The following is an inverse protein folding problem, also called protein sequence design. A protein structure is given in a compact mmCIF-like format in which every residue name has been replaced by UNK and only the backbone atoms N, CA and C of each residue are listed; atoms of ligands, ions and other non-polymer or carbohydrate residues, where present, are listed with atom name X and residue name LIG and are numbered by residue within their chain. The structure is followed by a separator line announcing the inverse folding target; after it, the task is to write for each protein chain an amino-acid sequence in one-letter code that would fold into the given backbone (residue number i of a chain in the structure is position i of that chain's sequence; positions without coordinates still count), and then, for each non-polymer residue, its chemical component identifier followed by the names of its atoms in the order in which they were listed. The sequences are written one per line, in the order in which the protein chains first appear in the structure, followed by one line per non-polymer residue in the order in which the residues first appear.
data_IF_857468251637
#
_entry.id   IF_857468251637
#
_cell.length_a   1.000
_cell.length_b   1.000
_cell.length_c   1.000
_cell.angle_alpha   90.00
_cell.angle_beta   90.00
_cell.angle_gamma   90.00
#
_symmetry.space_group_name_H-M   'P 1'
#
loop_
_entity.id
_entity.type
_entity.pdbx_description
1 polymer ?
#
# COMPACT_ATOMS: atom_id res chain seq x y z
N UNK A 1 49.13 22.25 -17.56
CA UNK A 1 49.93 21.66 -17.39
C UNK A 1 51.11 21.72 -18.59
N UNK A 2 51.90 21.90 -18.03
CA UNK A 2 53.35 22.08 -19.07
C UNK A 2 53.68 20.52 -19.94
N UNK A 3 53.88 20.49 -21.03
CA UNK A 3 54.39 19.69 -21.62
C UNK A 3 56.09 18.93 -21.08
N UNK A 4 56.47 17.79 -20.82
CA UNK A 4 57.40 17.56 -20.40
C UNK A 4 58.12 16.31 -22.14
N UNK A 5 59.34 17.19 -22.50
CA UNK A 5 60.22 17.09 -23.21
C UNK A 5 61.23 15.57 -22.66
N UNK A 6 61.47 14.42 -23.82
CA UNK A 6 62.28 13.23 -22.89
C UNK A 6 63.27 13.04 -24.18
N UNK A 7 64.94 13.25 -24.45
CA UNK A 7 66.06 13.72 -25.40
C UNK A 7 65.47 12.07 -26.07
N UNK A 8 66.01 12.29 -26.89
CA UNK A 8 66.38 10.95 -27.78
C UNK A 8 68.11 10.92 -27.41
N UNK A 9 68.30 9.31 -26.94
CA UNK A 9 70.01 9.07 -27.41
C UNK A 9 69.68 8.03 -27.99
N UNK A 10 70.77 7.59 -29.03
CA UNK A 10 71.26 7.13 -29.91
C UNK A 10 72.25 6.02 -29.42
N UNK A 11 71.72 4.76 -29.80
CA UNK A 11 72.68 3.90 -29.17
C UNK A 11 74.47 3.30 -30.06
N UNK A 12 74.86 2.09 -29.05
CA UNK A 12 75.96 1.54 -30.32
C UNK A 12 76.10 0.13 -30.35
N UNK A 13 76.54 -0.39 -31.21
CA UNK A 13 76.99 -1.37 -32.10
C UNK A 13 76.32 -2.45 -32.03
N UNK A 14 75.45 -3.60 -33.27
CA UNK A 14 75.45 -5.19 -32.91
C UNK A 14 76.85 -5.57 -33.19
N UNK A 15 77.04 -6.32 -32.33
CA UNK A 15 78.38 -7.72 -32.91
C UNK A 15 77.51 -8.97 -32.38
N UNK A 16 77.80 -9.39 -33.76
CA UNK A 16 77.11 -10.86 -34.16
C UNK A 16 77.39 -11.90 -33.74
N UNK A 17 76.45 -12.88 -33.32
CA UNK A 17 76.44 -14.32 -33.82
C UNK A 17 75.12 -14.83 -33.77
N UNK A 18 75.52 -15.52 -35.45
CA UNK A 18 74.63 -16.33 -36.09
C UNK A 18 74.74 -18.06 -35.90
N UNK A 19 73.76 -18.55 -35.06
CA UNK A 19 73.62 -19.82 -35.18
C UNK A 19 71.87 -19.90 -34.61
N UNK A 20 70.79 -20.21 -35.85
CA UNK A 20 69.86 -21.06 -36.73
C UNK A 20 69.02 -22.27 -36.34
N UNK A 21 68.26 -22.30 -36.61
CA UNK A 21 67.04 -22.90 -37.00
C UNK A 21 66.35 -23.27 -36.03
N UNK A 22 64.63 -23.14 -36.49
CA UNK A 22 63.31 -23.23 -35.26
C UNK A 22 62.06 -23.05 -35.72
N UNK A 23 62.24 -23.78 -37.02
CA UNK A 23 60.42 -23.80 -37.38
C UNK A 23 59.56 -22.67 -37.79
N UNK A 24 59.92 -21.96 -39.03
CA UNK A 24 58.11 -21.38 -39.21
C UNK A 24 57.09 -22.23 -39.61
N UNK A 25 56.54 -22.25 -38.02
CA UNK A 25 54.99 -22.38 -37.71
C UNK A 25 54.57 -21.76 -38.27
N UNK A 26 53.95 -22.04 -39.76
CA UNK A 26 52.93 -21.22 -40.13
C UNK A 26 51.83 -20.95 -39.05
N UNK A 27 51.40 -19.75 -39.12
CA UNK A 27 50.32 -19.11 -37.83
C UNK A 27 49.13 -19.42 -39.07
N UNK A 28 48.54 -20.20 -37.83
CA UNK A 28 47.24 -20.70 -39.28
C UNK A 28 46.44 -19.28 -38.68
N UNK A 29 46.18 -18.23 -39.25
CA UNK A 29 45.67 -17.24 -39.52
C UNK A 29 44.01 -17.44 -39.32
N UNK A 30 43.59 -18.41 -39.98
CA UNK A 30 42.36 -18.96 -40.14
C UNK A 30 41.56 -19.47 -38.52
N UNK A 31 42.74 -19.98 -37.14
CA UNK A 31 42.29 -20.41 -36.52
C UNK A 31 41.86 -19.58 -35.36
N UNK A 32 42.91 -18.38 -35.43
CA UNK A 32 42.94 -17.16 -34.56
C UNK A 32 41.61 -15.98 -34.70
N UNK A 33 41.24 -16.02 -35.86
CA UNK A 33 40.54 -15.53 -36.39
C UNK A 33 39.18 -15.65 -36.39
N UNK A 34 38.91 -17.19 -35.83
CA UNK A 34 37.67 -17.79 -35.57
C UNK A 34 37.66 -17.68 -33.48
N UNK A 35 38.86 -17.54 -33.27
CA UNK A 35 38.67 -17.59 -31.68
C UNK A 35 38.02 -16.39 -31.52
N UNK A 36 38.55 -15.39 -32.35
CA UNK A 36 38.43 -14.04 -32.03
C UNK A 36 37.09 -13.59 -32.21
N UNK A 37 36.60 -14.13 -33.24
CA UNK A 37 35.22 -14.09 -33.63
C UNK A 37 34.24 -14.54 -32.30
N UNK A 38 34.88 -15.34 -31.76
CA UNK A 38 33.89 -16.57 -31.02
C UNK A 38 34.26 -15.59 -29.68
N UNK A 39 35.19 -14.94 -29.08
CA UNK A 39 35.23 -13.95 -28.12
C UNK A 39 34.81 -13.38 -28.18
N UNK A 40 34.51 -12.26 -29.37
CA UNK A 40 33.68 -11.12 -29.08
C UNK A 40 32.59 -11.34 -29.50
N UNK A 41 31.86 -12.41 -29.82
CA UNK A 41 30.14 -13.05 -30.17
C UNK A 41 29.77 -12.91 -27.84
N UNK A 42 30.76 -14.05 -27.67
CA UNK A 42 30.61 -13.88 -26.21
C UNK A 42 30.68 -12.68 -24.87
N UNK A 43 31.54 -11.37 -25.80
CA UNK A 43 31.54 -10.26 -25.14
C UNK A 43 30.20 -9.56 -25.45
N UNK A 44 29.98 -9.54 -26.89
CA UNK A 44 28.44 -8.72 -27.17
C UNK A 44 27.61 -10.02 -26.56
N UNK A 45 26.82 -10.66 -26.11
CA UNK A 45 26.02 -11.97 -25.07
C UNK A 45 26.24 -11.39 -23.96
N UNK A 46 27.50 -10.45 -22.98
CA UNK A 46 27.92 -10.13 -21.63
C UNK A 46 27.40 -8.67 -21.64
N UNK A 47 27.23 -8.03 -23.10
CA UNK A 47 27.08 -6.71 -22.66
C UNK A 47 25.70 -6.62 -23.22
N UNK A 48 25.05 -7.17 -23.74
CA UNK A 48 23.49 -7.26 -23.78
C UNK A 48 23.06 -7.55 -22.34
N UNK A 49 23.49 -8.96 -21.92
CA UNK A 49 23.29 -8.83 -20.10
C UNK A 49 23.32 -7.91 -19.30
N UNK A 50 24.24 -7.17 -19.89
CA UNK A 50 24.43 -5.81 -18.54
C UNK A 50 23.54 -5.13 -18.77
N UNK A 51 22.98 -4.63 -20.08
CA UNK A 51 22.26 -3.59 -21.12
C UNK A 51 20.71 -4.30 -20.06
N UNK A 52 20.61 -5.50 -20.24
CA UNK A 52 19.28 -5.93 -19.43
C UNK A 52 19.29 -6.06 -18.20
N UNK A 53 20.29 -6.35 -17.25
CA UNK A 53 20.45 -5.63 -15.81
C UNK A 53 20.66 -4.67 -15.76
N UNK A 54 20.91 -3.30 -16.31
CA UNK A 54 20.64 -1.89 -16.30
C UNK A 54 19.43 -1.61 -16.34
N UNK A 55 18.68 -2.24 -17.64
CA UNK A 55 17.17 -2.13 -17.78
C UNK A 55 16.55 -2.62 -16.17
N UNK A 56 16.58 -4.20 -15.99
CA UNK A 56 15.76 -4.58 -14.91
C UNK A 56 16.10 -3.67 -13.04
N UNK A 57 17.72 -3.26 -13.27
CA UNK A 57 17.40 -2.01 -11.90
C UNK A 57 16.73 -1.02 -12.39
N UNK A 58 16.64 -0.09 -13.55
CA UNK A 58 16.26 0.95 -13.60
C UNK A 58 14.35 0.75 -13.15
N UNK A 59 14.03 -0.76 -13.49
CA UNK A 59 12.29 -1.15 -13.44
C UNK A 59 12.27 -1.08 -11.92
N UNK A 60 12.87 -1.87 -11.19
CA UNK A 60 13.28 -1.82 -10.25
C UNK A 60 12.94 -0.17 -9.25
N UNK A 61 13.53 -0.01 -9.43
CA UNK A 61 13.70 1.69 -8.84
C UNK A 61 12.22 2.66 -9.51
N UNK A 62 11.84 2.30 -11.24
CA UNK A 62 10.49 3.07 -11.05
C UNK A 62 9.77 2.40 -10.63
N UNK A 63 9.34 0.95 -10.15
CA UNK A 63 8.82 0.10 -9.17
C UNK A 63 8.19 1.18 -8.08
N UNK A 64 9.70 1.37 -7.66
CA UNK A 64 9.52 2.03 -6.17
C UNK A 64 8.77 3.52 -6.30
N UNK A 65 9.09 4.27 -7.39
CA UNK A 65 8.78 5.48 -7.66
C UNK A 65 6.91 5.40 -7.98
N UNK A 66 6.45 4.26 -8.55
CA UNK A 66 5.25 4.44 -8.95
C UNK A 66 4.54 3.82 -7.92
N UNK A 67 4.85 2.72 -6.70
CA UNK A 67 4.38 1.84 -5.89
C UNK A 67 3.93 2.73 -4.60
N UNK A 68 4.74 3.84 -3.99
CA UNK A 68 4.31 5.26 -3.40
C UNK A 68 3.28 5.78 -3.84
N UNK A 69 2.80 5.48 -5.28
CA UNK A 69 1.51 6.18 -5.70
C UNK A 69 -0.30 5.03 -5.76
N UNK A 70 0.55 3.97 -5.70
CA UNK A 70 -0.76 3.00 -5.99
C UNK A 70 -0.42 1.70 -5.10
N UNK A 71 -1.25 1.92 -4.07
CA UNK A 71 -1.64 0.75 -3.43
C UNK A 71 -3.60 1.01 -2.91
N UNK A 72 -3.71 1.06 -3.67
CA UNK A 72 -5.33 -0.02 -4.19
C UNK A 72 -5.67 -0.86 -4.95
N UNK A 73 -6.08 -1.82 -4.08
CA UNK A 73 -6.15 -3.19 -4.77
C UNK A 73 -6.24 -3.38 -6.34
N UNK A 74 -6.08 -5.18 -6.12
CA UNK A 74 -6.22 -6.20 -6.62
C UNK A 74 -5.78 -7.24 -8.06
N UNK A 75 -4.82 -7.58 -7.47
CA UNK A 75 -5.54 -9.27 -7.90
C UNK A 75 -4.80 -9.88 -9.17
N UNK A 76 -4.17 -10.91 -9.28
CA UNK A 76 -3.81 -12.27 -10.16
C UNK A 76 -2.69 -11.96 -10.98
N UNK A 77 -1.59 -12.77 -11.35
CA UNK A 77 -1.89 -14.39 -12.03
C UNK A 77 -0.60 -15.37 -12.04
N UNK A 78 -0.79 -16.38 -11.75
CA UNK A 78 0.15 -17.55 -12.56
C UNK A 78 1.80 -17.59 -12.64
N UNK A 79 2.45 -18.65 -12.29
CA UNK A 79 3.55 -19.38 -12.74
C UNK A 79 3.43 -20.34 -12.09
N UNK A 80 3.91 -21.73 -12.71
CA UNK A 80 4.19 -23.05 -11.84
C UNK A 80 6.31 -23.39 -11.75
N UNK A 81 6.66 -23.81 -10.17
CA UNK A 81 7.48 -25.20 -10.23
C UNK A 81 7.84 -24.86 -8.58
N UNK A 82 7.94 -26.24 -8.31
CA UNK A 82 8.05 -26.75 -7.19
C UNK A 82 8.50 -26.17 -5.49
N UNK A 83 9.31 -25.35 -5.27
CA UNK A 83 9.18 -24.99 -4.10
C UNK A 83 7.84 -23.54 -3.63
N UNK A 84 6.94 -23.54 -4.83
CA UNK A 84 5.98 -23.04 -4.29
C UNK A 84 4.35 -23.32 -3.40
N UNK A 85 4.63 -24.39 -3.06
CA UNK A 85 3.92 -25.37 -2.15
C UNK A 85 3.61 -24.33 -0.62
N UNK A 86 4.88 -24.78 0.08
CA UNK A 86 4.98 -23.86 1.28
C UNK A 86 4.62 -22.05 1.14
N UNK A 87 4.60 -21.55 -0.19
CA UNK A 87 4.84 -20.21 -0.27
C UNK A 87 3.44 -19.90 -0.32
N UNK A 88 2.64 -20.63 -1.07
CA UNK A 88 1.43 -20.47 -1.77
C UNK A 88 0.27 -20.85 -0.60
N UNK A 89 0.76 -21.98 0.72
CA UNK A 89 0.20 -22.13 1.55
C UNK A 89 0.29 -21.09 2.45
N UNK A 90 1.03 -20.05 2.75
CA UNK A 90 1.21 -18.97 4.12
C UNK A 90 0.86 -18.15 3.12
N UNK A 91 0.59 -17.53 1.68
CA UNK A 91 -0.44 -16.77 1.44
C UNK A 91 -1.63 -16.88 1.53
N UNK A 92 -2.25 -17.98 1.46
CA UNK A 92 -3.64 -18.83 1.44
C UNK A 92 -3.89 -18.08 3.01
N UNK A 93 -3.21 -18.72 3.94
CA UNK A 93 -3.07 -18.43 5.51
C UNK A 93 -3.64 -16.94 5.83
N UNK A 94 -2.42 -16.04 5.36
CA UNK A 94 -2.66 -14.56 5.68
C UNK A 94 -3.57 -14.02 5.28
N UNK A 95 -4.42 -14.34 3.77
CA UNK A 95 -5.51 -13.86 3.31
C UNK A 95 -6.65 -14.31 3.91
N UNK A 96 -6.80 -15.83 4.65
CA UNK A 96 -7.83 -16.11 5.39
C UNK A 96 -8.29 -15.42 6.32
N UNK A 97 -6.72 -15.34 7.50
CA UNK A 97 -6.72 -14.53 8.61
C UNK A 97 -6.88 -12.72 8.50
N UNK A 98 -6.43 -12.24 7.44
CA UNK A 98 -6.90 -10.83 7.35
C UNK A 98 -8.47 -10.70 7.19
N UNK A 99 -9.10 -11.83 5.84
CA UNK A 99 -11.15 -12.09 6.03
C UNK A 99 -11.52 -11.89 7.39
N UNK A 100 -11.00 -13.25 8.73
CA UNK A 100 -11.73 -13.36 9.35
C UNK A 100 -11.45 -12.57 10.60
N UNK A 101 -10.36 -11.42 10.19
CA UNK A 101 -10.22 -9.91 11.28
C UNK A 101 -11.37 -9.54 11.22
N UNK A 102 -11.04 -9.14 9.34
CA UNK A 102 -12.55 -8.41 9.00
C UNK A 102 -13.84 -8.10 9.73
N UNK A 103 -13.99 -9.66 9.21
CA UNK A 103 -15.29 -10.04 9.60
C UNK A 103 -15.57 -10.40 11.11
N UNK A 104 -15.05 -10.32 11.92
CA UNK A 104 -14.92 -10.53 13.39
C UNK A 104 -15.02 -8.50 13.71
N UNK A 105 -14.23 -7.78 13.37
CA UNK A 105 -14.65 -6.00 13.29
C UNK A 105 -15.92 -5.78 12.82
N UNK A 106 -16.17 -6.12 11.95
CA UNK A 106 -17.71 -6.14 11.28
C UNK A 106 -18.91 -6.40 12.44
N UNK A 107 -18.57 -7.98 13.00
CA UNK A 107 -19.69 -7.93 13.56
C UNK A 107 -19.79 -7.53 14.97
N UNK A 108 -18.63 -7.15 15.94
CA UNK A 108 -18.47 -6.11 16.74
C UNK A 108 -18.91 -4.77 16.44
N UNK A 109 -18.71 -4.14 15.64
CA UNK A 109 -19.36 -3.09 14.82
C UNK A 109 -20.97 -2.92 14.86
N UNK A 110 -21.46 -4.24 14.54
CA UNK A 110 -22.72 -4.59 14.13
C UNK A 110 -23.18 -4.71 15.64
N UNK A 111 -22.72 -4.99 16.33
CA UNK A 111 -23.66 -5.78 17.94
C UNK A 111 -23.42 -3.97 18.82
N UNK A 112 -22.65 -3.16 18.21
CA UNK A 112 -22.70 -1.63 18.67
C UNK A 112 -23.59 -1.09 18.02
N UNK A 113 -23.91 -1.09 17.00
CA UNK A 113 -25.24 -0.92 16.28
C UNK A 113 -26.72 -0.85 16.72
N UNK A 114 -26.63 -2.07 16.81
CA UNK A 114 -27.49 -2.78 17.65
C UNK A 114 -27.64 -2.44 18.60
N UNK A 115 -27.17 -2.54 19.59
CA UNK A 115 -27.41 -1.39 20.98
C UNK A 115 -27.65 -0.38 20.76
N UNK A 116 -27.00 0.50 20.39
CA UNK A 116 -27.61 2.00 19.81
C UNK A 116 -29.33 2.22 19.23
N UNK A 117 -29.15 1.56 18.28
CA UNK A 117 -30.60 1.28 17.45
C UNK A 117 -31.81 0.77 18.89
N UNK A 118 -31.13 0.42 20.33
CA UNK A 118 -32.54 -0.14 21.31
C UNK A 118 -32.49 1.07 22.22
N UNK A 119 -31.54 1.83 22.27
CA UNK A 119 -31.58 3.52 22.57
C UNK A 119 -32.18 4.24 22.21
N UNK A 120 -32.06 3.92 20.52
CA UNK A 120 -33.01 5.17 20.06
C UNK A 120 -34.47 4.71 20.37
N UNK A 121 -34.17 3.28 19.93
CA UNK A 121 -36.05 3.24 20.17
C UNK A 121 -36.47 3.29 21.94
N UNK A 122 -35.82 3.56 22.32
CA UNK A 122 -36.45 3.88 23.63
C UNK A 122 -36.74 5.38 23.77
N UNK A 123 -35.82 6.44 22.71
CA UNK A 123 -35.78 7.66 23.08
C UNK A 123 -37.61 7.99 22.13
N UNK A 124 -37.07 7.52 21.03
CA UNK A 124 -38.17 7.54 19.90
C UNK A 124 -39.71 7.13 20.32
N UNK A 125 -39.69 6.32 21.34
CA UNK A 125 -41.04 5.82 22.47
C UNK A 125 -41.23 6.29 23.81
N UNK A 126 -40.59 7.52 23.66
CA UNK A 126 -41.00 8.05 24.85
C UNK A 126 -41.86 9.58 24.39
N UNK A 127 -43.24 10.02 25.29
CA UNK A 127 -44.84 10.84 24.92
C UNK A 127 -43.92 11.92 24.47
N UNK A 128 -43.00 12.36 24.64
CA UNK A 128 -42.62 13.68 24.03
C UNK A 128 -41.58 13.58 22.85
N UNK A 129 -41.76 12.37 22.42
CA UNK A 129 -40.83 12.03 21.15
C UNK A 129 -41.85 12.52 19.43
N UNK A 130 -42.92 12.81 19.34
CA UNK A 130 -43.63 12.72 18.22
C UNK A 130 -42.88 13.92 17.62
N UNK A 131 -43.19 15.37 17.91
CA UNK A 131 -42.54 16.47 17.17
C UNK A 131 -41.06 15.87 16.72
N UNK A 132 -40.43 14.35 16.86
CA UNK A 132 -39.25 14.67 15.85
C UNK A 132 -39.24 13.59 15.04
N UNK A 133 -40.48 12.77 15.04
CA UNK A 133 -40.28 11.04 14.19
C UNK A 133 -40.61 11.37 12.72
N UNK A 134 -40.92 12.99 12.52
CA UNK A 134 -40.42 12.72 10.70
C UNK A 134 -39.99 14.43 10.75
N UNK A 135 -39.93 14.89 9.18
CA UNK A 135 -39.15 15.89 8.60
C UNK A 135 -40.29 17.13 9.39
N UNK A 136 -39.90 18.46 9.37
CA UNK A 136 -40.69 19.23 10.14
C UNK A 136 -40.86 19.89 8.71
N UNK A 137 -42.32 20.06 8.94
CA UNK A 137 -43.54 20.27 7.75
C UNK A 137 -43.91 22.05 7.65
N UNK A 138 -42.67 22.43 7.38
CA UNK A 138 -42.05 23.80 7.23
C UNK A 138 -43.12 24.72 6.08
N UNK A 139 -43.87 23.75 5.39
CA UNK A 139 -45.25 24.72 4.03
C UNK A 139 -46.14 24.48 5.26
N UNK A 140 -46.64 23.32 5.58
CA UNK A 140 -47.89 23.17 6.58
C UNK A 140 -48.31 24.11 8.09
N UNK A 141 -46.79 24.29 8.74
CA UNK A 141 -46.56 25.39 9.77
C UNK A 141 -46.50 26.75 9.46
N UNK A 142 -45.91 27.22 7.95
CA UNK A 142 -45.56 28.38 7.87
C UNK A 142 -44.68 29.37 8.31
N UNK A 143 -43.60 28.08 8.33
CA UNK A 143 -42.29 28.27 9.06
C UNK A 143 -41.29 28.91 7.83
N UNK A 144 -41.81 30.07 7.62
CA UNK A 144 -41.21 30.85 6.12
C UNK A 144 -39.19 30.87 6.39
N UNK A 145 -38.87 31.14 7.87
CA UNK A 145 -37.75 31.10 8.36
C UNK A 145 -36.59 29.71 8.32
N UNK A 146 -37.47 28.81 8.12
CA UNK A 146 -36.69 27.38 9.05
C UNK A 146 -35.55 27.11 7.99
N UNK A 147 -35.16 27.09 7.00
CA UNK A 147 -34.44 26.92 6.51
C UNK A 147 -33.08 28.04 6.36
N UNK A 148 -33.30 29.01 6.76
CA UNK A 148 -32.02 30.16 6.97
C UNK A 148 -31.76 30.10 8.50
N UNK A 149 -32.63 29.27 9.43
CA UNK A 149 -32.05 29.27 10.85
C UNK A 149 -31.70 27.96 10.89
N UNK A 150 -31.68 26.81 10.00
CA UNK A 150 -31.61 25.35 10.21
C UNK A 150 -31.00 24.85 9.14
N UNK A 151 -29.17 24.82 8.97
CA UNK A 151 -28.36 24.44 7.75
C UNK A 151 -29.27 22.76 7.64
N UNK A 152 -29.01 22.02 8.56
CA UNK A 152 -29.16 20.64 8.08
C UNK A 152 -30.45 20.21 8.68
N UNK A 153 -31.54 20.12 8.16
CA UNK A 153 -33.02 19.10 8.99
C UNK A 153 -32.69 17.93 8.70
N UNK A 154 -33.22 17.73 10.44
CA UNK A 154 -32.89 16.07 10.74
C UNK A 154 -34.00 15.61 11.37
N UNK A 155 -34.55 14.12 11.62
CA UNK A 155 -35.70 13.70 12.71
C UNK A 155 -35.35 12.20 12.54
N UNK A 156 -36.28 11.36 13.15
CA UNK A 156 -35.82 9.93 13.49
C UNK A 156 -36.29 9.23 12.42
N UNK A 157 -37.13 9.37 11.26
CA UNK A 157 -37.62 8.60 10.11
C UNK A 157 -36.17 8.58 9.44
N UNK A 158 -35.65 10.21 8.77
CA UNK A 158 -34.58 9.77 8.33
C UNK A 158 -33.35 9.29 8.96
N UNK A 159 -33.21 9.09 10.54
CA UNK A 159 -32.15 8.55 10.95
C UNK A 159 -32.54 6.93 10.94
N UNK A 160 -33.51 6.51 10.37
CA UNK A 160 -33.85 5.25 10.68
C UNK A 160 -34.10 4.50 9.09
N UNK A 161 -33.88 5.56 8.19
CA UNK A 161 -33.98 4.92 6.85
C UNK A 161 -32.36 4.75 6.77
N UNK A 162 -31.79 5.88 6.86
CA UNK A 162 -30.44 5.87 6.95
C UNK A 162 -29.48 4.43 7.40
N UNK A 163 -29.97 4.31 8.92
CA UNK A 163 -29.73 2.95 9.67
C UNK A 163 -29.66 1.50 8.65
N UNK A 164 -31.29 1.74 8.21
CA UNK A 164 -31.57 0.62 7.42
C UNK A 164 -30.81 0.56 5.48
N UNK A 165 -30.53 1.46 5.67
CA UNK A 165 -29.47 1.69 4.62
C UNK A 165 -28.79 0.62 3.27
N UNK A 166 -29.00 -0.37 2.41
CA UNK A 166 -28.10 -1.15 1.79
C UNK A 166 -27.64 -0.80 0.67
N UNK A 167 -27.48 0.32 -0.04
CA UNK A 167 -26.99 0.62 -0.88
C UNK A 167 -25.55 1.55 -1.00
N UNK A 168 -24.94 1.19 0.10
CA UNK A 168 -23.83 2.01 0.82
C UNK A 168 -23.62 3.18 1.21
N UNK A 169 -24.82 4.31 1.20
CA UNK A 169 -25.38 5.17 1.99
C UNK A 169 -25.41 5.35 3.90
N UNK A 170 -25.69 4.08 4.40
CA UNK A 170 -25.56 3.79 5.34
C UNK A 170 -24.53 3.95 6.19
N UNK A 171 -24.96 4.77 7.75
CA UNK A 171 -23.95 4.98 8.30
C UNK A 171 -22.53 3.66 8.85
N UNK A 172 -21.69 4.36 9.46
CA UNK A 172 -20.44 3.43 8.93
C UNK A 172 -20.34 3.38 10.12
N UNK A 173 -20.29 3.97 11.26
CA UNK A 173 -19.85 3.40 13.11
C UNK A 173 -21.17 4.54 13.73
N UNK A 174 -21.64 3.94 14.51
CA UNK A 174 -22.25 4.86 16.00
C UNK A 174 -22.45 5.82 16.28
N UNK A 175 -20.98 6.70 16.05
CA UNK A 175 -21.16 7.99 16.10
C UNK A 175 -21.63 8.63 15.20
N UNK A 176 -21.68 8.22 14.15
CA UNK A 176 -22.59 8.73 12.97
C UNK A 176 -24.27 9.01 13.30
N UNK A 177 -24.42 7.75 13.55
CA UNK A 177 -25.86 7.99 14.26
C UNK A 177 -26.00 9.29 15.03
N UNK A 178 -25.29 8.99 16.53
CA UNK A 178 -25.27 10.02 17.55
C UNK A 178 -25.23 11.31 17.31
N UNK A 179 -24.35 11.87 16.21
CA UNK A 179 -24.23 13.24 15.69
C UNK A 179 -25.79 13.42 15.09
N UNK A 180 -26.20 12.40 14.24
CA UNK A 180 -27.71 13.07 13.70
C UNK A 180 -29.28 12.93 14.82
N UNK A 181 -28.81 12.41 15.72
CA UNK A 181 -29.95 12.27 17.29
C UNK A 181 -29.39 13.37 17.98
N UNK A 182 -28.07 13.91 18.08
CA UNK A 182 -28.50 15.18 18.96
C UNK A 182 -28.71 16.39 17.59
N UNK A 183 -28.40 16.39 16.75
CA UNK A 183 -28.69 17.31 15.26
C UNK A 183 -29.98 17.61 15.29
N UNK A 184 -30.96 16.23 15.76
CA UNK A 184 -32.50 16.48 15.91
C UNK A 184 -33.10 17.28 17.03
N UNK A 185 -32.55 17.59 18.29
CA UNK A 185 -32.18 18.11 19.22
C UNK A 185 -32.12 19.99 19.31
N UNK A 186 -30.51 19.53 18.75
CA UNK A 186 -30.02 20.70 18.29
C UNK A 186 -30.79 22.00 17.76
N UNK A 187 -31.37 21.42 16.26
CA UNK A 187 -32.15 22.02 15.30
C UNK A 187 -33.33 22.24 16.29
N UNK A 188 -34.20 21.88 16.71
CA UNK A 188 -35.37 22.18 17.55
C UNK A 188 -34.88 22.93 18.83
N UNK A 189 -34.16 23.31 19.32
CA UNK A 189 -33.53 24.15 20.43
C UNK A 189 -33.34 24.97 20.00
N UNK A 190 -32.65 25.49 18.51
CA UNK A 190 -32.17 26.48 18.33
C UNK A 190 -33.48 27.60 17.69
N UNK A 191 -33.82 26.60 16.85
CA UNK A 191 -35.12 27.37 16.03
C UNK A 191 -36.38 27.97 17.43
N UNK A 192 -36.53 26.86 18.21
CA UNK A 192 -37.66 27.24 19.20
C UNK A 192 -37.50 28.03 20.28
N UNK A 193 -38.03 29.19 21.04
CA UNK A 193 -37.57 29.85 22.46
C UNK A 193 -37.46 28.57 23.23
N UNK A 194 -36.21 29.35 24.40
CA UNK A 194 -35.83 28.16 25.50
C UNK A 194 -37.40 28.07 26.38
N UNK A 195 -38.79 28.81 26.10
CA UNK A 195 -40.17 28.26 27.08
C UNK A 195 -40.87 27.66 25.91
N UNK A 196 -40.81 27.29 25.07
CA UNK A 196 -41.77 26.53 23.77
C UNK A 196 -41.40 25.12 24.58
N UNK A 197 -43.00 24.42 24.57
CA UNK A 197 -42.42 23.11 25.02
C UNK A 197 -41.85 22.06 23.95
N UNK A 198 -41.64 22.45 22.58
CA UNK A 198 -40.66 21.84 21.84
C UNK A 198 -39.17 22.06 21.91
N UNK A 199 -38.76 22.86 22.89
CA UNK A 199 -37.25 23.33 23.30
C UNK A 199 -37.47 22.07 24.40
N UNK A 200 -38.37 22.78 25.44
CA UNK A 200 -38.23 21.78 26.65
C UNK A 200 -38.12 20.36 26.23
N UNK A 201 -38.52 19.68 25.46
CA UNK A 201 -38.70 18.51 24.88
C UNK A 201 -37.72 17.37 24.29
N UNK A 202 -37.17 18.80 23.44
CA UNK A 202 -36.07 18.20 23.04
C UNK A 202 -34.93 18.43 23.98
N UNK A 203 -34.60 19.57 24.93
CA UNK A 203 -33.45 19.32 25.65
C UNK A 203 -33.77 17.84 27.37
N UNK A 204 -34.69 17.76 27.19
CA UNK A 204 -34.93 16.33 27.75
C UNK A 204 -34.88 14.97 27.12
N UNK A 205 -35.04 15.09 25.83
CA UNK A 205 -34.48 13.94 25.01
C UNK A 205 -33.21 13.58 24.76
N UNK A 206 -32.34 14.86 24.89
CA UNK A 206 -31.29 15.18 24.67
C UNK A 206 -30.44 14.54 25.52
N UNK A 207 -30.91 14.80 26.70
CA UNK A 207 -30.29 14.48 28.25
C UNK A 207 -30.78 12.93 28.41
N UNK A 208 -31.33 12.76 27.55
CA UNK A 208 -31.80 11.40 28.18
C UNK A 208 -31.38 10.34 27.18
N UNK A 209 -30.90 10.66 26.16
CA UNK A 209 -30.06 9.99 24.95
C UNK A 209 -28.73 10.14 25.52
N UNK A 210 -28.21 11.28 26.21
CA UNK A 210 -26.81 11.50 26.45
C UNK A 210 -26.58 10.21 27.71
N UNK A 211 -27.51 10.27 28.45
CA UNK A 211 -27.14 9.29 29.75
C UNK A 211 -27.17 7.91 29.16
N UNK A 212 -27.71 7.60 28.14
CA UNK A 212 -27.77 5.94 27.82
C UNK A 212 -26.28 5.75 26.89
N UNK A 213 -26.52 7.18 26.09
CA UNK A 213 -24.66 7.18 25.29
C UNK A 213 -23.58 6.79 26.00
N UNK A 214 -23.73 7.07 27.06
CA UNK A 214 -23.01 7.26 28.20
C UNK A 214 -22.38 5.97 28.86
N UNK A 215 -23.59 4.85 28.75
CA UNK A 215 -23.61 3.46 29.35
C UNK A 215 -22.89 2.46 28.32
N UNK A 216 -22.98 3.13 26.72
CA UNK A 216 -22.34 2.19 25.52
C UNK A 216 -21.17 2.85 25.60
N UNK A 217 -20.84 3.96 25.46
CA UNK A 217 -19.39 4.65 25.35
C UNK A 217 -18.50 3.90 25.24
N UNK A 218 -18.17 3.34 26.59
CA UNK A 218 -17.18 2.55 26.80
C UNK A 218 -16.85 1.75 25.78
N UNK A 219 -17.71 1.26 25.64
CA UNK A 219 -17.68 -0.28 24.58
C UNK A 219 -17.22 0.15 23.17
N UNK A 220 -17.71 1.60 22.86
CA UNK A 220 -17.30 1.90 21.46
C UNK A 220 -16.10 2.54 21.35
N UNK A 221 -15.20 2.81 22.80
CA UNK A 221 -13.98 3.19 22.78
C UNK A 221 -12.79 2.02 22.80
N UNK A 222 -13.15 1.67 23.18
CA UNK A 222 -12.85 0.12 23.47
C UNK A 222 -12.55 -0.69 21.99
N UNK A 223 -13.63 -0.91 21.43
CA UNK A 223 -13.90 -1.14 19.91
C UNK A 223 -13.04 -0.28 19.03
N UNK A 224 -12.95 1.11 19.05
CA UNK A 224 -12.33 1.77 18.11
C UNK A 224 -10.88 1.83 18.45
N UNK A 225 -10.42 1.74 19.40
CA UNK A 225 -8.87 1.43 20.55
C UNK A 225 -8.62 -0.10 19.70
N UNK A 226 -9.03 -0.79 19.94
CA UNK A 226 -8.92 -2.47 19.29
C UNK A 226 -8.81 -2.17 17.58
N UNK A 227 -9.78 -1.70 16.90
CA UNK A 227 -9.33 -1.44 15.38
C UNK A 227 -8.19 -0.76 15.02
N UNK A 228 -7.81 0.36 15.65
CA UNK A 228 -6.29 1.23 15.76
C UNK A 228 -5.38 0.49 16.28
N UNK A 229 -5.26 -0.61 16.78
CA UNK A 229 -4.68 -1.95 17.17
C UNK A 229 -4.65 -2.87 16.32
N UNK A 230 -5.74 -3.15 15.37
CA UNK A 230 -5.80 -3.85 14.45
C UNK A 230 -5.06 -3.83 12.96
N UNK A 231 -5.52 -2.43 12.91
CA UNK A 231 -4.90 -1.39 11.56
C UNK A 231 -3.31 -1.45 11.64
N UNK A 232 -2.81 -0.78 12.56
CA UNK A 232 -1.55 -1.05 12.84
C UNK A 232 -0.67 -1.86 12.71
N UNK A 233 -1.05 -2.85 13.19
CA UNK A 233 -0.38 -4.56 13.36
C UNK A 233 -0.67 -4.76 11.60
N UNK A 234 -1.56 -4.72 11.12
CA UNK A 234 -1.90 -5.00 9.80
C UNK A 234 -1.13 -4.39 8.35
N UNK A 235 -0.80 -3.03 9.25
CA UNK A 235 0.55 -1.75 8.61
C UNK A 235 1.59 -2.51 8.86
N UNK A 236 1.69 -2.62 10.10
CA UNK A 236 3.48 -3.60 10.14
C UNK A 236 3.52 -4.77 9.70
N UNK A 237 2.52 -5.95 9.50
CA UNK A 237 2.82 -6.84 8.67
C UNK A 237 2.78 -6.92 7.34
N UNK A 238 1.87 -5.41 6.82
CA UNK A 238 2.54 -5.11 5.05
C UNK A 238 3.84 -4.73 5.25
N UNK A 239 4.68 -3.79 5.98
CA UNK A 239 5.59 -3.00 5.89
C UNK A 239 6.66 -4.32 5.94
N UNK A 240 6.67 -5.45 6.96
CA UNK A 240 7.44 -6.57 7.09
C UNK A 240 7.63 -7.08 5.72
N UNK A 241 6.72 -7.57 4.74
CA UNK A 241 6.31 -8.56 4.00
C UNK A 241 7.08 -7.45 2.44
N UNK A 242 6.97 -6.19 2.73
CA UNK A 242 7.55 -5.55 1.93
C UNK A 242 8.89 -5.68 1.74
N UNK A 243 9.57 -5.60 3.32
CA UNK A 243 10.91 -5.62 3.29
C UNK A 243 11.66 -6.83 3.19
N UNK A 244 10.90 -7.68 3.47
CA UNK A 244 10.71 -9.19 3.40
C UNK A 244 11.91 -9.77 1.44
N UNK A 245 10.59 -9.16 0.70
CA UNK A 245 10.25 -8.88 -1.02
C UNK A 245 11.79 -7.33 -1.31
N UNK A 246 11.39 -6.82 -0.72
CA UNK A 246 12.79 -6.23 -1.65
C UNK A 246 14.31 -6.74 -0.64
N UNK A 247 14.40 -7.38 0.06
CA UNK A 247 15.31 -8.08 0.67
C UNK A 247 16.09 -9.63 -0.33
N UNK A 248 15.01 -10.46 -0.53
CA UNK A 248 14.83 -11.03 -1.73
C UNK A 248 15.70 -10.52 -2.68
N UNK A 249 14.81 -9.85 -3.24
CA UNK A 249 15.36 -8.62 -4.89
C UNK A 249 16.72 -8.75 -4.88
N UNK A 250 17.27 -8.02 -3.59
CA UNK A 250 18.92 -7.31 -3.46
C UNK A 250 19.50 -8.73 -3.41
N UNK A 251 19.01 -9.78 -2.62
CA UNK A 251 20.08 -10.74 -2.96
C UNK A 251 19.98 -11.79 -4.29
N UNK A 252 19.22 -11.34 -4.95
CA UNK A 252 19.11 -12.13 -6.52
C UNK A 252 19.77 -11.49 -7.49
N UNK A 253 19.38 -10.13 -7.28
CA UNK A 253 20.66 -9.12 -8.14
C UNK A 253 22.05 -9.45 -7.37
N UNK A 254 22.25 -9.51 -6.01
CA UNK A 254 24.09 -9.74 -5.75
C UNK A 254 24.25 -10.93 -6.37
N UNK A 255 23.40 -12.03 -6.61
CA UNK A 255 23.86 -13.15 -7.21
C UNK A 255 24.53 -13.03 -8.51
N UNK A 256 22.96 -12.31 -9.26
CA UNK A 256 23.54 -12.55 -10.78
C UNK A 256 24.68 -11.88 -10.89
N UNK A 257 25.14 -10.74 -10.60
CA UNK A 257 26.12 -10.04 -10.52
C UNK A 257 27.38 -10.80 -10.02
N UNK A 258 27.13 -11.46 -8.81
CA UNK A 258 28.49 -12.07 -8.87
C UNK A 258 28.98 -13.07 -9.63
N UNK A 259 27.88 -14.00 -10.39
CA UNK A 259 27.73 -14.47 -11.95
C UNK A 259 28.79 -14.26 -12.69
N UNK A 260 28.29 -12.50 -13.21
CA UNK A 260 28.63 -11.72 -14.58
C UNK A 260 29.95 -11.45 -14.04
N UNK A 261 30.44 -11.22 -12.48
CA UNK A 261 32.12 -11.00 -12.39
C UNK A 261 32.93 -12.18 -12.27
N UNK A 262 32.41 -13.29 -12.40
CA UNK A 262 33.49 -14.84 -12.46
C UNK A 262 33.28 -15.21 -13.85
N UNK A 263 32.06 -14.63 -14.67
CA UNK A 263 32.37 -15.01 -16.25
C UNK A 263 33.48 -13.81 -17.45
N UNK A 264 33.48 -12.58 -16.60
CA UNK A 264 34.11 -11.47 -16.71
C UNK A 264 36.06 -11.87 -16.66
N UNK A 265 35.98 -12.20 -15.32
CA UNK A 265 37.34 -13.05 -14.78
C UNK A 265 38.12 -14.24 -15.91
N UNK A 266 37.11 -15.28 -16.12
CA UNK A 266 37.05 -16.21 -17.12
C UNK A 266 37.89 -15.78 -18.17
N UNK A 267 37.15 -14.80 -18.84
CA UNK A 267 37.28 -14.44 -20.07
C UNK A 267 38.62 -13.91 -19.97
N UNK A 268 38.95 -12.75 -18.43
CA UNK A 268 40.11 -12.21 -18.73
C UNK A 268 41.74 -13.25 -18.51
N UNK A 269 41.59 -14.15 -17.85
CA UNK A 269 42.71 -15.52 -17.75
C UNK A 269 42.20 -15.53 -19.15
N UNK A 270 41.68 -16.02 -19.70
CA UNK A 270 41.89 -17.14 -21.37
C UNK A 270 42.22 -15.82 -22.56
N UNK A 271 42.43 -14.90 -21.99
CA UNK A 271 42.81 -13.96 -22.93
C UNK A 271 44.26 -13.56 -22.44
N UNK A 272 44.45 -13.11 -21.55
CA UNK A 272 45.76 -12.89 -20.85
C UNK A 272 46.39 -14.17 -21.32
N UNK A 273 46.01 -15.93 -21.13
CA UNK A 273 47.01 -16.91 -21.13
C UNK A 273 47.27 -16.82 -22.60
N UNK A 274 46.46 -16.13 -23.68
CA UNK A 274 46.48 -16.22 -25.63
C UNK A 274 47.99 -15.65 -25.69
N UNK A 275 47.52 -14.20 -24.94
CA UNK A 275 48.82 -13.23 -25.56
C UNK A 275 49.59 -13.18 -25.33
N UNK A 276 50.32 -13.52 -23.70
CA UNK A 276 51.51 -13.84 -22.93
C UNK A 276 52.59 -14.80 -23.53
N UNK A 277 52.95 -14.65 -24.86
CA UNK A 277 54.13 -14.85 -25.36
C UNK A 277 55.12 -14.19 -26.26
#
# INVERSE_FOLDING_TARGET
MEPIDIPILDGPPIDGNLMEIGNVGTCNAEDDTADIERITHHIDNMITKVVELEQKVNEVEQFFLTSSKRINFKGSSVVKDKDKDKHIINIKKQQQDATQREAASAKRMQELMRQLSTILRQITQHKWAWPFMQPVDVKGLGLHDYYEVIDKPMDFSTIKNQMEAKDGTGYKNVREICADVRLVFKNAMAYNNERDDIHVMAKTLLAKFEEKWLQLLPKVIEEETRRKVEEAEAQSDIQLAQEAAKTKMARDVSNEVGICAKQKCKIKIAFLGKYRR
#
